data_IF_743622721124
#
_entry.id   IF_743622721124
#
_cell.length_a   1.000
_cell.length_b   1.000
_cell.length_c   1.000
_cell.angle_alpha   90.00
_cell.angle_beta   90.00
_cell.angle_gamma   90.00
#
_symmetry.space_group_name_H-M   'P 1'
#
loop_
_entity.id
_entity.type
_entity.pdbx_description
1 polymer ?
#
# COMPACT_ATOMS: atom_id res chain seq x y z
N UNK A 1 3.03 -18.23 11.30
CA UNK A 1 2.02 -17.81 10.47
C UNK A 1 1.89 -18.53 8.98
N UNK A 2 3.00 -18.04 8.33
CA UNK A 2 3.31 -18.40 7.23
C UNK A 2 3.01 -20.00 6.66
N UNK A 3 4.04 -20.60 7.77
CA UNK A 3 4.13 -21.71 7.00
C UNK A 3 2.52 -22.54 7.84
N UNK A 4 1.78 -22.25 8.48
CA UNK A 4 0.92 -22.86 9.01
C UNK A 4 -0.38 -22.40 7.99
N UNK A 5 -0.69 -21.71 7.44
CA UNK A 5 -1.06 -21.42 5.65
C UNK A 5 -1.12 -21.96 5.33
N UNK A 6 0.56 -22.50 4.71
CA UNK A 6 0.91 -22.69 3.74
C UNK A 6 0.66 -24.15 4.25
N UNK A 7 0.40 -25.02 5.31
CA UNK A 7 -0.31 -26.15 5.35
C UNK A 7 -1.76 -26.26 5.36
N UNK A 8 -2.23 -25.66 5.73
CA UNK A 8 -3.73 -25.17 5.93
C UNK A 8 -4.23 -25.16 3.72
N UNK A 9 -3.39 -24.58 3.29
CA UNK A 9 -3.78 -24.44 2.07
C UNK A 9 -3.59 -25.64 1.04
N UNK A 10 -2.09 -27.10 1.86
CA UNK A 10 -2.05 -28.37 0.98
C UNK A 10 -2.96 -28.64 1.57
N UNK A 11 -3.50 -28.91 2.96
CA UNK A 11 -4.55 -29.75 3.41
C UNK A 11 -5.94 -29.86 2.84
N UNK A 12 -6.86 -28.39 2.72
CA UNK A 12 -7.46 -27.77 1.86
C UNK A 12 -7.80 -28.04 0.51
N UNK A 13 -6.91 -29.00 -0.17
CA UNK A 13 -6.67 -29.51 -1.29
C UNK A 13 -7.23 -28.45 -2.80
N UNK A 14 -7.11 -26.98 -2.49
CA UNK A 14 -8.24 -25.91 -3.67
C UNK A 14 -7.81 -26.78 -5.23
N UNK A 15 -8.86 -26.48 -5.78
CA UNK A 15 -9.29 -26.97 -7.30
C UNK A 15 -7.79 -25.76 -7.94
N UNK A 16 -6.83 -26.24 -8.68
CA UNK A 16 -6.03 -25.81 -9.39
C UNK A 16 -6.76 -24.62 -10.41
N UNK A 17 -7.49 -25.12 -11.27
CA UNK A 17 -8.24 -24.62 -12.30
C UNK A 17 -8.71 -23.28 -11.29
N UNK A 18 -9.43 -23.24 -10.52
CA UNK A 18 -10.31 -22.18 -9.84
C UNK A 18 -9.20 -21.07 -9.29
N UNK A 19 -8.15 -21.67 -8.76
CA UNK A 19 -6.97 -20.64 -8.51
C UNK A 19 -6.82 -19.54 -9.73
N UNK A 20 -5.86 -20.80 -10.87
CA UNK A 20 -5.60 -20.18 -11.98
C UNK A 20 -6.38 -18.64 -12.47
N UNK A 21 -7.61 -19.30 -12.81
CA UNK A 21 -8.48 -18.53 -12.83
C UNK A 21 -8.88 -17.54 -12.06
N UNK A 22 -9.14 -17.51 -10.72
CA UNK A 22 -8.86 -15.94 -9.55
C UNK A 22 -7.43 -15.34 -10.12
N UNK A 23 -6.62 -15.87 -9.79
CA UNK A 23 -5.05 -15.44 -10.31
C UNK A 23 -5.20 -14.40 -11.53
N UNK A 24 -5.38 -14.69 -12.55
CA UNK A 24 -6.00 -14.14 -13.97
C UNK A 24 -6.59 -13.57 -14.61
N UNK A 25 -7.80 -13.74 -14.34
CA UNK A 25 -8.95 -13.25 -14.51
C UNK A 25 -9.75 -12.09 -13.50
N UNK A 26 -9.58 -10.94 -13.39
CA UNK A 26 -10.62 -10.14 -12.63
C UNK A 26 -11.86 -9.89 -12.69
N UNK A 27 -12.99 -10.70 -11.84
CA UNK A 27 -14.24 -10.57 -11.77
C UNK A 27 -14.56 -10.24 -10.61
N UNK A 28 -15.08 -8.74 -10.78
CA UNK A 28 -15.36 -7.76 -9.78
C UNK A 28 -16.96 -7.58 -9.84
N UNK A 29 -17.49 -7.91 -8.55
CA UNK A 29 -18.59 -7.58 -9.04
C UNK A 29 -19.29 -6.15 -7.70
N UNK A 30 -20.19 -5.29 -7.88
CA UNK A 30 -20.72 -3.96 -7.11
C UNK A 30 -20.23 -4.02 -5.39
N UNK A 31 -20.96 -5.11 -5.11
CA UNK A 31 -20.69 -5.93 -3.46
C UNK A 31 -19.02 -5.70 -3.47
N UNK A 32 -18.26 -6.98 -4.04
CA UNK A 32 -16.94 -7.09 -4.10
C UNK A 32 -15.97 -6.07 -4.31
N UNK A 33 -16.08 -4.93 -5.00
CA UNK A 33 -15.66 -3.36 -5.38
C UNK A 33 -14.82 -3.16 -4.18
N UNK A 34 -15.55 -2.71 -3.13
CA UNK A 34 -15.61 -2.28 -2.16
C UNK A 34 -13.94 -2.54 -1.02
N UNK A 35 -14.05 -4.52 -0.96
CA UNK A 35 -13.48 -5.02 0.15
C UNK A 35 -12.01 -5.40 -0.60
N UNK A 36 -12.31 -5.13 -2.61
CA UNK A 36 -11.27 -5.73 -3.21
C UNK A 36 -10.12 -4.08 -3.58
N UNK A 37 -11.13 -3.32 -3.53
CA UNK A 37 -10.52 -1.76 -3.33
C UNK A 37 -9.59 -1.38 -1.70
N UNK A 38 -10.20 -2.37 -0.77
CA UNK A 38 -9.52 -1.80 0.78
C UNK A 38 -8.17 -3.04 0.30
N UNK A 39 -7.94 -4.18 -0.01
CA UNK A 39 -7.03 -4.95 -0.64
C UNK A 39 -5.75 -4.34 -1.10
N UNK A 40 -6.55 -3.48 -2.27
CA UNK A 40 -5.55 -2.81 -3.01
C UNK A 40 -4.77 -1.14 -2.19
N UNK A 41 -5.73 -1.10 -1.44
CA UNK A 41 -4.81 0.08 -0.71
C UNK A 41 -4.13 -0.24 0.59
N UNK A 42 -4.76 -1.65 1.21
CA UNK A 42 -3.39 -2.06 2.01
C UNK A 42 -2.16 -2.69 1.93
N UNK A 43 -2.29 -2.80 -0.09
CA UNK A 43 -1.23 -3.36 -0.50
C UNK A 43 0.17 -2.39 -0.50
N UNK A 44 -0.38 -1.12 -1.27
CA UNK A 44 0.10 -0.07 -1.78
C UNK A 44 -0.03 0.89 -0.79
N UNK A 45 1.17 1.08 -0.17
CA UNK A 45 1.25 1.87 1.19
C UNK A 45 2.27 3.06 1.28
N UNK A 46 1.97 4.21 0.99
CA UNK A 46 2.70 5.47 0.67
C UNK A 46 3.72 4.93 1.41
N UNK A 47 3.91 4.97 2.63
CA UNK A 47 5.37 5.11 3.52
C UNK A 47 6.16 3.73 3.18
N UNK A 48 5.70 2.66 2.49
CA UNK A 48 6.77 1.86 1.93
C UNK A 48 7.42 2.22 0.71
N UNK A 49 6.72 2.94 0.17
CA UNK A 49 7.70 3.52 -1.19
C UNK A 49 8.42 4.14 -0.11
N UNK A 50 8.72 5.62 0.84
CA UNK A 50 9.57 6.38 1.23
C UNK A 50 10.69 5.49 1.96
N UNK A 51 10.04 4.13 2.73
CA UNK A 51 11.28 3.25 3.16
C UNK A 51 12.34 2.63 2.72
N UNK A 52 11.59 2.03 1.41
CA UNK A 52 12.31 1.46 0.79
C UNK A 52 13.36 2.33 -0.34
N UNK A 53 12.94 3.51 -1.01
CA UNK A 53 13.70 4.21 -1.45
C UNK A 53 15.08 4.75 -0.54
N UNK A 54 14.82 4.40 1.07
CA UNK A 54 15.54 5.14 2.42
C UNK A 54 16.71 4.02 2.20
N UNK A 55 16.08 2.10 2.49
CA UNK A 55 16.77 1.79 2.82
C UNK A 55 17.73 0.82 1.88
N UNK A 56 17.20 1.36 0.55
CA UNK A 56 18.34 1.46 -0.77
C UNK A 56 19.18 1.80 -0.63
N UNK A 57 19.66 2.96 0.18
CA UNK A 57 21.10 3.84 0.28
C UNK A 57 21.54 3.81 1.45
N UNK A 58 21.11 2.70 2.57
CA UNK A 58 21.80 2.47 3.57
C UNK A 58 22.88 1.68 3.31
N UNK A 59 23.26 0.55 2.05
CA UNK A 59 24.42 0.21 1.22
C UNK A 59 25.31 1.17 0.54
N UNK A 60 26.71 0.67 0.87
CA UNK A 60 27.43 1.70 -0.10
C UNK A 60 27.54 1.42 -1.23
N UNK A 61 27.20 1.91 -2.08
CA UNK A 61 27.62 2.05 -3.92
C UNK A 61 28.47 3.08 -3.97
N UNK A 62 29.24 2.92 -4.88
CA UNK A 62 29.82 4.21 -5.32
C UNK A 62 29.27 4.51 -6.94
N UNK A 63 28.20 5.65 -6.71
CA UNK A 63 27.40 6.29 -7.82
C UNK A 63 28.29 7.15 -8.97
N UNK A 64 29.81 6.86 -8.88
CA UNK A 64 30.68 7.48 -9.92
C UNK A 64 31.09 6.55 -11.41
N UNK A 65 30.71 5.03 -10.72
CA UNK A 65 30.98 3.99 -11.03
C UNK A 65 29.40 3.54 -11.79
N UNK A 66 29.07 3.69 -13.15
CA UNK A 66 27.75 2.81 -13.74
C UNK A 66 27.66 1.71 -13.79
N UNK A 67 29.07 0.85 -13.71
CA UNK A 67 28.81 -0.76 -13.85
C UNK A 67 28.61 -1.28 -12.53
N UNK A 68 28.75 -0.49 -11.33
CA UNK A 68 28.23 -0.55 -10.04
C UNK A 68 26.98 -0.32 -9.58
N UNK A 69 26.37 0.52 -10.09
CA UNK A 69 25.27 1.19 -9.69
C UNK A 69 23.90 0.37 -10.99
N UNK A 70 24.40 -0.25 -11.88
CA UNK A 70 23.60 -1.24 -12.83
C UNK A 70 23.62 -2.83 -11.78
N UNK A 71 24.47 -2.96 -11.35
CA UNK A 71 24.72 -4.15 -10.44
C UNK A 71 23.78 -3.71 -9.43
N UNK A 72 23.97 -2.73 -8.78
CA UNK A 72 22.96 -2.98 -7.12
C UNK A 72 21.15 -2.39 -7.65
N UNK A 73 21.39 -2.15 -8.61
CA UNK A 73 19.79 -1.35 -9.73
C UNK A 73 19.22 -3.69 -9.54
N UNK A 74 19.83 -4.40 -10.31
CA UNK A 74 20.11 -5.62 -10.34
C UNK A 74 19.51 -6.28 -9.06
N UNK A 75 20.31 -6.04 -8.25
CA UNK A 75 20.41 -6.94 -6.50
C UNK A 75 19.19 -6.18 -6.08
N UNK A 76 19.25 -4.77 -6.13
CA UNK A 76 18.05 -4.77 -5.52
C UNK A 76 16.31 -4.86 -6.02
N UNK A 77 16.37 -4.97 -7.19
CA UNK A 77 15.23 -5.49 -8.20
C UNK A 77 14.94 -6.92 -7.48
N UNK A 78 15.98 -7.84 -7.25
CA UNK A 78 15.76 -9.39 -7.54
C UNK A 78 15.04 -9.02 -5.82
N UNK A 79 16.00 -9.08 -4.97
CA UNK A 79 15.91 -8.69 -3.45
C UNK A 79 14.20 -7.79 -3.58
N UNK A 80 13.91 -6.98 -3.61
CA UNK A 80 12.38 -6.20 -4.02
C UNK A 80 11.33 -7.25 -4.54
N UNK A 81 11.51 -7.94 -5.31
CA UNK A 81 10.78 -9.39 -6.10
C UNK A 81 10.48 -10.10 -5.23
N UNK A 82 11.56 -10.81 -4.59
CA UNK A 82 11.47 -11.67 -3.60
C UNK A 82 10.99 -11.10 -1.93
N UNK A 83 11.34 -10.23 -2.15
CA UNK A 83 10.12 -9.64 -0.95
C UNK A 83 8.74 -9.26 -1.02
N UNK A 84 8.75 -9.35 -2.17
CA UNK A 84 6.90 -9.03 -2.54
C UNK A 84 6.07 -10.26 -2.92
N UNK A 85 6.83 -11.67 -3.22
CA UNK A 85 6.60 -12.77 -3.71
C UNK A 85 5.87 -12.87 -2.58
N UNK A 86 6.53 -12.83 -1.13
CA UNK A 86 6.30 -13.99 0.16
C UNK A 86 4.86 -13.32 0.38
N UNK A 87 4.75 -11.95 0.80
CA UNK A 87 3.20 -11.30 1.14
C UNK A 87 2.40 -12.14 0.20
N UNK A 88 2.23 -12.25 -0.89
CA UNK A 88 1.41 -12.26 -2.00
C UNK A 88 0.96 -14.15 -2.03
N UNK A 89 2.22 -14.60 -1.62
CA UNK A 89 1.67 -15.90 -1.49
C UNK A 89 0.67 -15.64 0.07
N UNK A 90 1.32 -15.84 1.39
CA UNK A 90 0.65 -15.38 2.34
C UNK A 90 -0.92 -15.05 1.83
N UNK A 91 -0.95 -13.75 1.33
CA UNK A 91 -2.51 -13.32 1.29
C UNK A 91 -3.39 -14.30 -0.11
N UNK A 92 -2.55 -14.98 -0.50
CA UNK A 92 -3.19 -16.05 -1.79
C UNK A 92 -3.79 -17.52 -0.93
N UNK A 93 -2.66 -17.65 0.48
CA UNK A 93 -3.18 -18.74 1.08
C UNK A 93 -4.21 -18.62 1.96
N UNK A 94 -4.29 -17.37 2.87
CA UNK A 94 -5.09 -17.15 4.03
C UNK A 94 -6.41 -16.55 3.10
N UNK A 95 -6.23 -16.15 1.78
CA UNK A 95 -7.21 -16.02 1.59
C UNK A 95 -8.48 -17.12 0.69
N UNK A 96 -7.50 -18.34 0.00
CA UNK A 96 -7.96 -19.41 -0.53
C UNK A 96 -8.58 -19.96 0.48
N UNK A 97 -7.80 -20.67 1.77
CA UNK A 97 -8.34 -21.34 3.36
C UNK A 97 -9.33 -20.65 3.43
N UNK A 98 -9.54 -19.32 3.59
CA UNK A 98 -10.83 -19.11 4.30
C UNK A 98 -12.24 -18.98 3.02
N UNK A 99 -11.73 -18.87 1.94
CA UNK A 99 -13.04 -19.29 0.56
C UNK A 99 -13.22 -20.49 0.56
N UNK A 100 -12.16 -21.49 0.71
CA UNK A 100 -12.48 -22.89 0.84
C UNK A 100 -12.98 -23.27 1.54
N UNK A 101 -12.91 -22.90 3.30
CA UNK A 101 -13.43 -22.97 4.78
C UNK A 101 -14.67 -22.95 5.12
N UNK A 102 -14.92 -21.47 4.43
CA UNK A 102 -16.06 -20.72 5.04
C UNK A 102 -17.32 -20.35 4.10
N UNK A 103 -16.57 -20.13 2.82
CA UNK A 103 -17.70 -19.68 1.93
C UNK A 103 -18.87 -20.04 1.40
N UNK A 104 -20.15 -19.54 1.84
CA UNK A 104 -21.35 -20.01 1.82
C UNK A 104 -22.15 -20.62 2.91
N UNK A 105 -21.28 -20.54 4.08
CA UNK A 105 -21.62 -21.01 5.18
C UNK A 105 -22.19 -19.45 6.12
N UNK A 106 -23.54 -19.74 7.11
CA UNK A 106 -23.78 -18.56 7.69
C UNK A 106 -22.41 -17.58 8.44
N UNK A 107 -21.82 -18.66 8.80
CA UNK A 107 -20.71 -18.43 9.70
C UNK A 107 -19.60 -16.68 9.02
N UNK A 108 -19.68 -17.48 7.64
CA UNK A 108 -18.86 -16.73 6.85
C UNK A 108 -18.89 -14.86 7.11
N UNK A 109 -20.31 -14.67 7.61
CA UNK A 109 -20.49 -13.20 7.75
C UNK A 109 -19.69 -12.86 9.06
N UNK A 110 -19.65 -13.46 10.28
CA UNK A 110 -19.53 -13.50 11.49
C UNK A 110 -17.97 -13.32 11.66
N UNK A 111 -16.95 -13.89 10.58
CA UNK A 111 -15.68 -14.33 10.80
C UNK A 111 -15.08 -12.50 11.23
N UNK A 112 -14.39 -12.21 11.90
CA UNK A 112 -13.49 -11.16 12.19
C UNK A 112 -12.07 -11.45 12.89
N UNK A 113 -11.05 -10.68 13.00
CA UNK A 113 -10.15 -10.78 13.65
C UNK A 113 -10.04 -11.47 14.64
N UNK A 114 -10.65 -10.93 15.33
CA UNK A 114 -10.91 -11.78 16.74
C UNK A 114 -10.92 -13.30 17.33
N UNK A 115 -12.24 -13.60 16.25
CA UNK A 115 -12.85 -15.08 16.06
C UNK A 115 -12.07 -15.59 14.91
N UNK A 116 -11.37 -15.67 14.17
CA UNK A 116 -10.94 -15.90 12.81
C UNK A 116 -9.89 -17.52 13.69
N UNK A 117 -9.19 -16.60 14.30
CA UNK A 117 -8.55 -17.91 15.12
C UNK A 117 -8.74 -18.92 16.06
N UNK A 118 -10.18 -18.85 16.24
CA UNK A 118 -11.06 -19.95 16.73
C UNK A 118 -11.76 -20.73 15.73
N UNK A 119 -12.28 -20.12 14.72
CA UNK A 119 -12.39 -20.70 13.59
C UNK A 119 -11.72 -21.22 12.83
N UNK A 120 -10.60 -20.80 12.20
CA UNK A 120 -9.60 -21.98 12.38
C UNK A 120 -9.05 -22.94 13.11
N UNK A 121 -9.44 -22.78 14.47
CA UNK A 121 -8.78 -23.81 15.14
C UNK A 121 -9.93 -25.42 14.87
N UNK A 122 -10.79 -24.84 15.12
CA UNK A 122 -12.23 -25.31 14.84
C UNK A 122 -12.28 -26.89 13.59
N UNK A 123 -11.96 -25.82 12.45
CA UNK A 123 -11.75 -26.37 11.17
C UNK A 123 -10.64 -27.17 10.73
N UNK A 124 -9.23 -26.82 11.24
CA UNK A 124 -8.18 -27.30 10.68
C UNK A 124 -6.89 -27.89 11.85
N UNK A 125 -7.42 -27.56 13.37
CA UNK A 125 -6.76 -27.53 14.26
C UNK A 125 -6.43 -29.23 14.45
N UNK A 126 -7.33 -29.52 14.76
CA UNK A 126 -7.47 -31.01 15.34
C UNK A 126 -7.12 -31.10 16.77
N UNK A 127 -6.49 -31.82 17.43
CA UNK A 127 -6.46 -31.79 18.77
C UNK A 127 -4.77 -31.63 18.60
N UNK A 128 -3.73 -31.71 17.73
CA UNK A 128 -2.58 -31.37 18.15
C UNK A 128 -1.90 -30.16 17.02
N UNK A 129 -2.64 -29.40 16.67
CA UNK A 129 -2.31 -28.16 15.64
C UNK A 129 -3.04 -27.37 16.33
N UNK A 130 -2.31 -26.13 17.35
CA UNK A 130 -2.21 -24.76 17.89
C UNK A 130 -2.28 -23.94 17.18
N UNK A 131 -3.27 -23.59 16.20
CA UNK A 131 -3.60 -22.97 15.46
C UNK A 131 -3.67 -21.35 15.96
N UNK A 132 -4.92 -21.41 16.72
CA UNK A 132 -5.21 -20.45 17.87
C UNK A 132 -3.90 -19.68 18.44
N UNK A 133 -3.22 -20.49 18.97
CA UNK A 133 -2.28 -19.83 19.35
C UNK A 133 -0.82 -19.48 18.38
N UNK A 134 -0.77 -19.72 17.52
CA UNK A 134 -0.04 -19.31 16.03
C UNK A 134 -0.45 -18.06 15.43
N UNK A 135 -1.91 -18.15 15.58
CA UNK A 135 -2.84 -16.87 14.73
C UNK A 135 -2.73 -15.83 15.98
N UNK A 136 -2.56 -15.97 17.52
CA UNK A 136 -2.33 -14.65 18.39
C UNK A 136 -0.71 -14.24 18.49
N UNK A 137 0.20 -15.19 18.43
CA UNK A 137 1.43 -15.09 18.02
C UNK A 137 1.51 -14.26 16.91
N UNK A 138 0.88 -14.89 15.81
CA UNK A 138 1.13 -13.78 14.40
C UNK A 138 1.13 -12.82 14.52
N UNK A 139 -0.32 -12.29 15.06
CA UNK A 139 -0.49 -10.75 15.05
C UNK A 139 -0.17 -10.22 15.92
N UNK A 140 0.66 -10.59 17.12
CA UNK A 140 1.58 -9.66 17.49
C UNK A 140 2.72 -9.37 17.08
N UNK A 141 3.26 -10.57 16.58
CA UNK A 141 4.29 -10.47 15.81
C UNK A 141 4.69 -9.55 14.73
N UNK A 142 3.50 -9.19 13.87
CA UNK A 142 3.07 -8.21 13.15
C UNK A 142 2.72 -6.73 13.45
N UNK A 143 2.53 -6.77 14.35
CA UNK A 143 2.07 -5.56 15.09
C UNK A 143 3.43 -4.42 15.25
N UNK A 144 4.27 -5.95 15.98
CA UNK A 144 5.26 -5.32 16.51
C UNK A 144 6.60 -5.25 15.29
N UNK A 145 6.31 -5.87 13.89
CA UNK A 145 6.94 -5.56 13.01
C UNK A 145 6.40 -3.92 12.18
N UNK A 146 5.24 -4.11 12.11
CA UNK A 146 4.91 -2.71 11.11
C UNK A 146 4.90 -1.10 12.27
N UNK A 147 5.25 -1.63 13.75
CA UNK A 147 5.88 -0.30 14.12
C UNK A 147 7.14 -0.17 14.02
N UNK A 148 8.12 -1.22 14.03
CA UNK A 148 9.64 -0.97 13.35
C UNK A 148 9.64 -0.07 12.01
N UNK A 149 9.23 -0.79 11.30
CA UNK A 149 8.77 0.01 9.53
C UNK A 149 8.40 1.00 10.09
N UNK A 150 7.30 1.69 10.56
CA UNK A 150 6.20 2.82 10.53
C UNK A 150 7.53 3.73 11.43
N UNK A 151 8.04 3.38 12.40
CA UNK A 151 9.33 4.30 12.81
C UNK A 151 10.48 4.52 12.01
N UNK A 152 10.78 3.60 11.20
CA UNK A 152 11.93 3.96 10.22
C UNK A 152 11.14 5.14 9.19
N UNK A 153 9.88 4.91 8.45
CA UNK A 153 9.58 5.39 7.28
C UNK A 153 9.12 6.70 7.82
N UNK A 154 9.10 7.13 8.81
CA UNK A 154 8.81 8.23 9.12
C UNK A 154 9.76 8.91 10.07
N UNK A 155 11.07 8.34 9.92
CA UNK A 155 12.64 9.06 10.26
C UNK A 155 13.05 9.68 8.75
N UNK A 156 12.38 8.80 8.19
CA UNK A 156 13.17 9.48 6.23
C UNK A 156 12.23 10.53 6.19
N UNK A 157 11.20 10.68 6.17
CA UNK A 157 10.17 11.60 5.94
C UNK A 157 10.12 12.84 6.83
N UNK A 158 10.47 12.73 8.04
CA UNK A 158 10.62 13.83 8.90
C UNK A 158 11.96 14.16 8.58
N UNK A 159 13.20 13.73 8.64
CA UNK A 159 14.80 13.72 8.30
C UNK A 159 14.76 14.36 6.85
N UNK A 160 13.64 14.10 5.75
CA UNK A 160 13.40 14.61 4.53
C UNK A 160 12.98 16.22 4.28
N UNK A 161 11.71 16.16 4.65
CA UNK A 161 10.31 16.92 4.67
C UNK A 161 10.89 17.82 5.67
N UNK A 162 11.12 17.82 6.75
CA UNK A 162 10.65 19.00 7.91
C UNK A 162 12.13 18.95 8.09
N UNK A 163 13.54 18.28 7.66
CA UNK A 163 14.88 18.53 8.35
C UNK A 163 14.79 18.45 9.87
N UNK A 164 14.07 17.69 10.48
CA UNK A 164 13.38 17.62 11.84
C UNK A 164 14.41 15.91 12.68
N UNK A 165 15.42 16.05 13.33
CA UNK A 165 15.72 15.22 13.57
C UNK A 165 15.98 14.58 15.17
N UNK A 166 14.78 13.36 15.24
CA UNK A 166 14.00 13.39 16.77
C UNK A 166 15.04 12.22 16.89
N UNK A 167 14.68 11.49 18.38
CA UNK A 167 15.62 10.33 18.72
C UNK A 167 14.55 9.27 18.20
N UNK A 168 15.16 7.93 17.84
CA UNK A 168 13.94 6.94 17.54
C UNK A 168 13.18 6.57 18.86
N UNK A 169 13.57 6.69 19.77
CA UNK A 169 12.44 6.08 20.82
C UNK A 169 11.30 6.92 21.34
N UNK A 170 11.35 8.37 20.95
CA UNK A 170 10.83 9.57 21.01
C UNK A 170 9.71 9.33 19.70
N UNK A 171 10.06 9.44 18.63
CA UNK A 171 9.53 9.47 17.38
C UNK A 171 8.41 8.17 17.79
N UNK A 172 8.91 6.87 18.24
CA UNK A 172 8.03 5.51 18.48
C UNK A 172 6.94 6.02 19.78
N UNK A 173 7.54 6.71 20.64
CA UNK A 173 6.33 6.95 21.37
C UNK A 173 5.16 8.12 21.03
N UNK A 174 5.91 9.03 20.49
CA UNK A 174 5.17 9.94 19.60
C UNK A 174 3.72 9.28 19.03
N UNK A 175 4.15 8.56 18.00
CA UNK A 175 3.07 7.94 16.90
C UNK A 175 2.45 7.34 17.25
N UNK A 176 3.13 6.00 18.15
CA UNK A 176 2.18 5.29 19.28
C UNK A 176 0.98 6.10 19.89
N UNK A 177 1.68 7.34 20.78
CA UNK A 177 0.51 7.83 21.65
C UNK A 177 -0.26 8.47 20.51
N UNK A 178 -0.21 8.95 19.18
CA UNK A 178 -0.99 9.58 18.74
C UNK A 178 -2.37 8.06 18.00
N UNK A 179 -1.51 6.73 17.56
CA UNK A 179 -2.17 6.15 17.42
C UNK A 179 -3.04 5.05 18.83
N UNK A 180 -2.67 5.17 19.73
CA UNK A 180 -3.73 4.32 20.30
C UNK A 180 -4.47 5.26 21.35
N UNK A 181 -4.21 6.86 21.72
CA UNK A 181 -4.81 7.57 22.77
C UNK A 181 -6.49 7.94 21.98
N UNK A 182 -6.43 8.50 20.89
CA UNK A 182 -7.81 7.69 19.96
C UNK A 182 -8.47 6.77 20.04
N UNK A 183 -8.12 5.69 20.24
CA UNK A 183 -8.34 4.54 20.01
C UNK A 183 -8.47 4.33 21.35
N UNK A 184 -7.82 4.46 22.55
CA UNK A 184 -8.89 4.08 23.45
C UNK A 184 -9.76 4.90 24.07
N UNK A 185 -9.80 6.23 24.07
CA UNK A 185 -10.91 6.87 24.05
C UNK A 185 -12.12 6.52 23.44
N UNK A 186 -12.18 6.46 22.69
CA UNK A 186 -13.30 5.76 21.74
C UNK A 186 -13.56 4.51 21.96
N UNK A 187 -12.77 3.43 22.57
CA UNK A 187 -13.45 2.43 23.20
C UNK A 187 -14.02 2.74 24.29
N UNK A 188 -13.38 3.49 25.42
CA UNK A 188 -13.72 3.95 26.51
C UNK A 188 -15.36 4.56 26.64
N UNK A 189 -15.44 5.68 25.57
CA UNK A 189 -16.73 6.57 25.85
C UNK A 189 -17.70 6.37 24.94
N UNK A 190 -17.46 5.14 23.82
CA UNK A 190 -18.71 4.64 23.45
C UNK A 190 -18.92 2.91 23.60
N UNK A 191 -18.26 2.43 24.60
CA UNK A 191 -18.88 1.60 25.27
C UNK A 191 -18.60 0.34 24.32
N UNK A 192 -17.21 0.44 23.65
CA UNK A 192 -17.03 -1.10 22.11
C UNK A 192 -18.09 -0.71 21.46
N UNK A 193 -19.06 -0.26 21.10
CA UNK A 193 -19.82 -0.19 20.01
C UNK A 193 -18.78 -0.51 18.63
N UNK A 194 -19.36 -1.44 18.40
CA UNK A 194 -18.88 -1.74 16.42
C UNK A 194 -18.69 -0.50 15.59
N UNK A 195 -19.78 0.17 15.98
CA UNK A 195 -20.11 1.13 15.27
C UNK A 195 -19.16 2.38 15.16
N UNK A 196 -18.63 2.69 16.22
CA UNK A 196 -17.84 3.67 16.38
C UNK A 196 -16.33 3.62 16.27
N UNK A 197 -15.73 2.26 16.19
CA UNK A 197 -14.73 1.81 15.62
C UNK A 197 -14.51 1.76 14.55
N UNK A 198 -15.94 1.18 13.55
CA UNK A 198 -16.15 1.34 12.08
C UNK A 198 -15.59 2.57 11.85
N UNK A 199 -16.29 3.65 12.39
CA UNK A 199 -16.54 4.99 12.05
C UNK A 199 -14.81 5.62 12.04
N UNK A 200 -14.05 5.23 12.76
CA UNK A 200 -12.30 5.63 12.80
C UNK A 200 -11.88 4.61 11.81
N UNK A 201 -11.89 3.74 11.80
CA UNK A 201 -11.45 2.79 10.36
C UNK A 201 -11.47 3.47 9.09
N UNK A 202 -13.06 4.06 8.60
CA UNK A 202 -13.30 4.69 7.64
C UNK A 202 -12.39 5.94 7.29
N UNK A 203 -12.47 6.66 8.76
CA UNK A 203 -11.70 8.20 8.58
C UNK A 203 -9.93 7.81 8.31
N UNK A 204 -9.67 6.72 9.42
CA UNK A 204 -7.89 6.26 8.94
C UNK A 204 -8.08 5.73 7.35
N UNK A 205 -9.08 5.06 6.45
CA UNK A 205 -8.74 4.91 5.23
C UNK A 205 -9.07 5.97 4.19
N UNK A 206 -9.82 7.20 4.46
CA UNK A 206 -9.57 8.11 3.99
C UNK A 206 -8.54 8.96 3.84
N UNK A 207 -7.88 8.51 5.44
CA UNK A 207 -6.51 9.40 5.43
C UNK A 207 -5.53 9.08 4.47
N UNK A 208 -5.74 7.34 4.17
CA UNK A 208 -4.75 7.22 3.41
C UNK A 208 -4.81 6.63 2.17
N UNK A 209 -6.22 7.08 1.85
CA UNK A 209 -6.63 7.44 0.32
C UNK A 209 -5.93 8.82 -0.21
N UNK A 210 -6.07 9.80 0.88
CA UNK A 210 -5.23 10.93 0.42
C UNK A 210 -3.97 10.77 0.40
N UNK A 211 -3.09 10.28 0.83
CA UNK A 211 -1.67 9.82 0.93
C UNK A 211 -1.15 9.33 -0.28
N UNK A 212 -1.74 8.51 -0.84
CA UNK A 212 -1.24 7.65 -2.37
C UNK A 212 -0.65 8.39 -3.10
N UNK A 213 -1.45 9.29 -3.75
CA UNK A 213 -1.12 10.19 -5.04
C UNK A 213 -0.30 11.18 -4.75
N UNK A 214 0.05 11.50 -3.06
CA UNK A 214 1.20 12.19 -2.81
C UNK A 214 2.31 11.94 -3.05
N UNK A 215 2.55 10.38 -2.46
CA UNK A 215 3.73 9.45 -3.45
C UNK A 215 3.95 9.35 -4.10
N UNK A 216 3.54 8.66 -5.38
CA UNK A 216 3.46 7.66 -5.97
C UNK A 216 3.41 8.71 -7.10
N UNK A 217 2.24 9.92 -7.63
CA UNK A 217 2.82 11.10 -8.39
C UNK A 217 4.26 11.17 -8.48
N UNK A 218 5.33 12.11 -7.31
CA UNK A 218 6.44 12.50 -7.50
C UNK A 218 7.08 11.75 -7.50
N UNK A 219 7.32 10.05 -7.16
CA UNK A 219 8.09 9.10 -7.48
C UNK A 219 8.27 8.53 -9.08
N UNK A 220 6.95 8.26 -9.52
CA UNK A 220 7.06 8.32 -10.86
C UNK A 220 7.63 8.96 -11.58
N UNK A 221 7.01 10.60 -11.75
CA UNK A 221 8.16 11.25 -12.50
C UNK A 221 9.24 11.75 -12.27
N UNK A 222 9.57 11.88 -10.87
CA UNK A 222 11.69 11.64 -10.60
C UNK A 222 12.08 10.68 -11.11
N UNK A 223 12.11 9.27 -10.78
CA UNK A 223 12.18 8.08 -12.31
C UNK A 223 12.32 8.44 -13.19
N UNK A 224 10.99 9.10 -13.90
CA UNK A 224 10.88 9.31 -15.36
C UNK A 224 11.99 10.21 -15.71
N UNK A 225 12.75 11.45 -14.79
CA UNK A 225 13.14 12.98 -15.24
C UNK A 225 14.80 12.24 -15.14
N UNK A 226 15.56 12.73 -16.78
CA UNK A 226 16.59 12.37 -17.05
C UNK A 226 17.54 13.26 -16.37
N UNK A 227 17.10 14.40 -16.11
CA UNK A 227 17.78 15.36 -15.13
C UNK A 227 18.09 14.73 -13.84
N UNK A 228 17.23 13.99 -13.31
CA UNK A 228 17.50 12.82 -11.66
C UNK A 228 17.96 11.98 -11.60
N UNK A 229 17.47 11.00 -13.17
CA UNK A 229 18.06 9.62 -12.82
C UNK A 229 19.00 9.65 -13.93
N UNK A 230 19.73 10.79 -15.03
CA UNK A 230 20.41 10.66 -16.30
C UNK A 230 20.39 9.24 -16.68
N UNK A 231 21.53 8.24 -17.20
CA UNK A 231 21.71 7.16 -18.15
C UNK A 231 20.65 6.62 -17.27
N UNK A 232 20.15 6.16 -16.03
CA UNK A 232 19.02 5.29 -15.66
C UNK A 232 17.71 5.65 -15.43
N UNK A 233 16.93 6.61 -16.28
CA UNK A 233 15.99 6.64 -16.45
C UNK A 233 15.35 5.77 -16.92
N UNK A 234 13.90 5.68 -16.58
CA UNK A 234 12.67 4.48 -16.63
C UNK A 234 12.51 4.46 -18.22
N UNK A 235 12.30 3.54 -19.53
CA UNK A 235 11.87 3.81 -20.37
C UNK A 235 10.34 3.44 -20.21
N UNK A 236 9.72 3.96 -21.61
CA UNK A 236 8.62 4.58 -22.19
C UNK A 236 7.52 3.83 -21.44
N UNK A 237 7.89 2.11 -21.77
CA UNK A 237 6.93 1.44 -21.89
C UNK A 237 6.91 1.14 -20.42
N UNK A 238 7.89 1.23 -19.34
CA UNK A 238 8.11 1.07 -17.78
C UNK A 238 6.99 2.17 -17.65
N UNK A 239 7.31 3.39 -18.08
CA UNK A 239 6.84 4.41 -17.43
C UNK A 239 4.81 4.36 -18.01
N UNK A 240 4.23 3.76 -18.93
CA UNK A 240 3.04 3.87 -19.00
C UNK A 240 2.65 2.63 -18.24
N UNK A 241 3.39 1.41 -17.97
CA UNK A 241 2.62 0.59 -17.11
C UNK A 241 2.80 0.88 -15.66
N UNK A 242 3.63 1.98 -15.46
CA UNK A 242 3.69 2.11 -13.75
C UNK A 242 2.39 2.99 -13.71
N UNK A 243 2.34 4.05 -14.86
CA UNK A 243 1.20 4.97 -14.80
C UNK A 243 0.05 4.09 -14.85
N UNK A 244 -0.14 3.72 -15.53
CA UNK A 244 -1.52 2.34 -15.51
C UNK A 244 -1.58 1.48 -14.41
N UNK A 245 -0.53 1.29 -13.60
CA UNK A 245 -0.94 0.97 -11.98
C UNK A 245 -1.19 1.86 -11.02
N UNK A 246 -0.28 2.75 -11.13
CA UNK A 246 -0.44 3.69 -10.08
C UNK A 246 -2.11 4.68 -10.35
N UNK A 247 -2.44 4.80 -11.61
CA UNK A 247 -4.22 5.23 -11.72
C UNK A 247 -5.38 4.56 -11.12
N UNK A 248 -5.05 3.23 -11.35
CA UNK A 248 -5.89 2.02 -10.05
C UNK A 248 -6.01 2.61 -9.12
N UNK A 249 -5.24 2.33 -7.88
CA UNK A 249 -5.19 2.77 -6.40
C UNK A 249 -6.14 4.35 -6.44
N UNK A 250 -5.73 5.54 -7.31
CA UNK A 250 -5.79 6.83 -7.05
C UNK A 250 -7.32 6.93 -7.96
N UNK A 251 -7.61 6.84 -8.76
CA UNK A 251 -9.32 6.26 -9.24
C UNK A 251 -10.06 6.07 -8.23
N UNK A 252 -9.29 4.57 -7.64
CA UNK A 252 -10.36 3.71 -6.57
C UNK A 252 -10.49 4.75 -5.60
N UNK A 253 -9.44 5.46 -4.84
CA UNK A 253 -9.46 5.96 -3.69
C UNK A 253 -9.72 7.58 -3.64
N UNK A 254 -9.98 7.97 -5.01
CA UNK A 254 -10.62 9.02 -5.20
C UNK A 254 -12.27 9.08 -5.30
N UNK A 255 -12.79 7.63 -6.16
CA UNK A 255 -13.96 7.49 -5.65
C UNK A 255 -14.84 6.92 -3.60
N UNK A 256 -13.95 6.04 -3.24
CA UNK A 256 -14.41 5.88 -1.82
C UNK A 256 -14.45 7.42 -1.13
N UNK A 257 -13.38 8.17 -1.30
CA UNK A 257 -13.48 9.99 -0.98
C UNK A 257 -14.44 10.80 -1.07
N UNK A 258 -14.91 10.03 -2.75
CA UNK A 258 -16.15 11.11 -2.60
C UNK A 258 -17.92 10.27 -2.02
N UNK A 259 -17.69 9.10 -2.20
CA UNK A 259 -18.43 7.95 -1.70
C UNK A 259 -18.57 8.10 -0.25
N UNK A 260 -17.66 8.75 0.89
CA UNK A 260 -17.86 9.06 1.97
C UNK A 260 -18.47 10.28 2.33
N UNK A 261 -17.64 11.20 1.51
CA UNK A 261 -18.26 12.33 1.67
C UNK A 261 -19.57 12.51 1.45
N UNK A 262 -20.01 12.21 0.44
CA UNK A 262 -21.37 12.35 0.35
C UNK A 262 -22.52 12.04 1.07
N UNK A 263 -22.05 11.14 2.05
CA UNK A 263 -22.83 10.33 3.15
C UNK A 263 -22.80 11.12 4.30
N UNK A 264 -21.57 11.70 4.49
CA UNK A 264 -21.32 12.68 5.89
C UNK A 264 -21.63 14.40 5.40
N UNK A 265 -22.19 14.72 4.50
CA UNK A 265 -22.60 15.98 4.26
C UNK A 265 -24.23 15.87 4.79
N UNK A 266 -24.67 15.92 5.76
CA UNK A 266 -25.78 16.41 6.18
C UNK A 266 -26.42 17.99 6.17
N UNK A 267 -25.29 18.62 5.69
CA UNK A 267 -25.44 20.41 5.37
C UNK A 267 -25.08 21.12 4.61
N UNK A 268 -25.35 22.16 4.09
CA UNK A 268 -25.00 22.91 3.20
C UNK A 268 -23.60 23.58 2.99
N UNK A 269 -23.45 24.26 4.23
CA UNK A 269 -22.25 24.90 4.94
C UNK A 269 -21.06 24.16 4.76
N UNK A 270 -21.06 22.52 5.57
CA UNK A 270 -20.20 21.67 5.38
C UNK A 270 -20.00 21.09 3.70
N UNK A 271 -21.10 21.30 3.01
CA UNK A 271 -20.59 20.48 1.48
C UNK A 271 -20.05 21.62 0.91
N UNK A 272 -20.08 23.07 1.39
CA UNK A 272 -19.47 23.99 0.42
C UNK A 272 -18.22 23.99 0.67
N UNK A 273 -17.72 23.91 2.26
CA UNK A 273 -16.49 23.59 2.55
C UNK A 273 -15.56 22.15 1.82
N UNK A 274 -16.91 21.27 2.07
CA UNK A 274 -15.77 20.08 1.33
C UNK A 274 -15.65 20.24 0.13
N UNK A 275 -16.16 21.05 -0.97
CA UNK A 275 -16.57 21.31 -2.49
C UNK A 275 -15.25 21.74 -2.82
N UNK A 276 -15.23 23.16 -1.92
CA UNK A 276 -13.70 23.55 -2.15
C UNK A 276 -11.88 22.58 -1.60
N UNK A 277 -12.56 21.54 -0.36
CA UNK A 277 -11.52 21.27 -0.13
C UNK A 277 -10.88 20.52 -1.12
N UNK A 278 -12.20 19.69 -1.92
CA UNK A 278 -11.99 18.54 -2.62
C UNK A 278 -11.40 19.11 -4.34
N UNK A 279 -11.96 20.98 -4.36
CA UNK A 279 -11.15 21.03 -5.62
C UNK A 279 -10.07 21.76 -5.34
N UNK A 280 -10.05 21.88 -4.20
CA UNK A 280 -7.97 22.30 -3.84
C UNK A 280 -7.42 21.68 -4.15
N UNK A 281 -7.68 19.89 -3.59
CA UNK A 281 -6.91 18.68 -3.93
C UNK A 281 -6.71 18.39 -4.97
N UNK A 282 -7.82 18.41 -6.00
CA UNK A 282 -7.59 17.75 -7.44
C UNK A 282 -7.12 18.96 -8.05
N UNK A 283 -6.96 20.01 -8.06
CA UNK A 283 -6.20 21.14 -8.36
C UNK A 283 -4.55 20.94 -8.12
N UNK A 284 -4.32 20.51 -6.41
CA UNK A 284 -2.66 20.40 -5.96
C UNK A 284 -2.30 19.23 -6.73
N UNK A 285 -3.69 17.94 -7.31
CA UNK A 285 -2.97 16.89 -7.48
C UNK A 285 -2.71 17.06 -9.51
N UNK A 286 -3.42 17.77 -10.01
CA UNK A 286 -3.40 18.71 -11.03
C UNK A 286 -1.60 19.20 -11.64
N UNK A 287 -1.75 20.16 -10.29
CA UNK A 287 -0.69 20.89 -10.07
C UNK A 287 0.45 20.05 -10.21
N UNK A 288 0.51 19.05 -9.26
CA UNK A 288 1.76 17.93 -9.43
C UNK A 288 1.96 16.79 -10.59
N UNK A 289 0.93 17.05 -11.23
CA UNK A 289 1.22 16.02 -12.55
C UNK A 289 1.28 17.10 -13.66
N UNK A 290 0.73 18.47 -13.76
CA UNK A 290 1.89 19.26 -14.54
C UNK A 290 2.93 19.25 -14.86
N UNK A 291 3.34 19.83 -13.38
CA UNK A 291 4.63 20.17 -12.99
C UNK A 291 5.44 19.27 -13.43
N UNK A 292 5.21 18.26 -13.60
CA UNK A 292 5.72 16.90 -13.49
C UNK A 292 5.88 16.55 -15.22
N UNK A 293 4.80 16.59 -15.94
CA UNK A 293 4.66 16.73 -17.21
C UNK A 293 5.42 17.78 -18.10
N UNK A 294 5.17 18.80 -17.76
CA UNK A 294 6.07 20.21 -18.43
C UNK A 294 7.58 20.40 -18.22
N UNK A 295 8.31 19.32 -18.79
CA UNK A 295 9.86 18.77 -18.60
C UNK A 295 10.12 17.91 -19.43
N UNK A 296 9.08 17.66 -21.00
CA UNK A 296 10.46 17.38 -21.83
C UNK A 296 9.43 17.89 -23.16
N UNK A 297 10.27 19.20 -23.42
CA UNK A 297 9.39 19.63 -24.47
C UNK A 297 10.87 20.07 -25.55
N UNK A 298 11.32 18.67 -26.00
CA UNK A 298 12.48 18.23 -26.60
C UNK A 298 11.98 17.39 -27.82
N UNK A 299 10.48 17.08 -27.94
CA UNK A 299 10.07 15.35 -29.01
C UNK A 299 9.29 15.96 -30.16
N UNK A 300 9.18 17.70 -30.42
CA UNK A 300 8.83 18.05 -31.61
C UNK A 300 9.78 18.69 -32.03
N UNK A 301 10.60 18.30 -32.66
CA UNK A 301 11.72 19.15 -33.74
C UNK A 301 12.28 18.21 -34.69
N UNK A 302 11.38 17.65 -35.82
CA UNK A 302 11.77 17.08 -36.90
C UNK A 302 12.51 17.90 -38.39
N UNK A 303 13.80 17.97 -37.61
CA UNK A 303 14.77 18.80 -39.03
C UNK A 303 16.11 17.54 -39.36
N UNK A 304 16.10 16.78 -40.03
CA UNK A 304 16.51 16.63 -41.17
C UNK A 304 18.02 16.95 -40.55
N UNK A 305 18.90 15.64 -41.35
CA UNK A 305 20.47 15.40 -41.91
C UNK A 305 20.57 16.45 -42.33
N UNK A 306 22.40 16.76 -41.86
CA UNK A 306 23.25 17.07 -42.89
C UNK A 306 24.29 17.75 -42.07
N UNK A 307 25.14 16.78 -42.49
CA UNK A 307 26.82 17.55 -42.15
C UNK A 307 27.90 18.39 -41.52
N UNK A 308 29.36 17.88 -41.49
CA UNK A 308 30.64 18.41 -40.73
C UNK A 308 30.85 17.69 -39.65
N UNK A 309 32.22 17.07 -39.48
CA UNK A 309 32.98 16.97 -39.67
C UNK A 309 33.66 18.01 -38.89
N UNK A 310 34.25 17.76 -38.07
CA UNK A 310 35.93 18.08 -37.76
C UNK A 310 36.39 18.53 -36.18
N UNK A 311 37.53 17.66 -35.90
CA UNK A 311 38.52 17.77 -35.06
C UNK A 311 37.89 17.41 -33.40
#
# INVERSE_FOLDING_TARGET
MAWSFAWMFIETKPSGKDLIVGLLVPKLSSRTLRQAVGIVGCVITPHNVFLHSALVQSRKVDQNKEYQVREALRYYSIESTMALVVPFMINLFVTTVFAKGFYGTEEARTIGLENAGQYLQEKFGGDYFPILSIWGVGLLAAGTSSTITGTYAGQFIMDGFLNWRLKKWMRAMITRSFAIVPTIVVALYFNASESALDVLNEWLNVLQSVQIPFSLIPLITLVSKEQVMGVFKIGLTTQIVTWTVASLPILINGYLLLDFFSSEIRGAVSGSFLCVAVVAYAAFLLYLILRCTDLPNHVFTPVNNKDASFK
#
